data_IF_524618769104
#
_entry.id   IF_524618769104
#
_cell.length_a   1.000
_cell.length_b   1.000
_cell.length_c   1.000
_cell.angle_alpha   90.00
_cell.angle_beta   90.00
_cell.angle_gamma   90.00
#
_symmetry.space_group_name_H-M   'P 1'
#
loop_
_entity.id
_entity.type
_entity.pdbx_description
1 polymer ?
#
# COMPACT_ATOMS: atom_id res chain seq x y z
N UNK A 1 5.57 -8.40 15.90
CA UNK A 1 4.55 -7.08 15.13
C UNK A 1 4.80 -5.88 15.41
N UNK A 2 5.02 -4.86 14.15
CA UNK A 2 5.67 -3.57 14.02
C UNK A 2 4.65 -2.90 13.75
N UNK A 3 4.82 -1.53 13.81
CA UNK A 3 4.32 -0.93 13.17
C UNK A 3 5.25 0.32 13.10
N UNK A 4 5.19 0.64 11.92
CA UNK A 4 6.24 2.00 11.27
C UNK A 4 5.49 3.13 10.57
N UNK A 5 5.44 4.28 10.90
CA UNK A 5 4.77 5.17 10.61
C UNK A 5 5.83 5.81 9.01
N UNK A 6 5.60 6.13 8.29
CA UNK A 6 6.27 6.46 7.13
C UNK A 6 6.00 7.90 6.64
N UNK A 7 4.63 7.85 6.87
CA UNK A 7 3.62 9.76 7.15
C UNK A 7 2.61 9.34 7.61
N UNK A 8 2.95 10.73 8.42
CA UNK A 8 1.34 11.29 9.06
C UNK A 8 0.95 12.57 8.60
N UNK A 9 1.65 13.06 8.00
CA UNK A 9 1.10 14.66 7.32
C UNK A 9 -0.35 14.32 6.24
N UNK A 10 -0.79 15.72 6.48
CA UNK A 10 -2.08 15.93 5.35
C UNK A 10 -1.79 16.93 4.22
N UNK A 11 -2.59 16.07 3.24
CA UNK A 11 -2.74 17.19 2.16
C UNK A 11 -1.17 17.14 1.44
N UNK A 12 -0.28 17.96 1.78
CA UNK A 12 0.98 17.95 1.23
C UNK A 12 2.40 17.73 2.06
N UNK A 13 3.24 17.03 1.42
CA UNK A 13 4.91 17.00 2.29
C UNK A 13 5.14 17.51 2.91
N UNK A 14 5.61 17.75 4.56
CA UNK A 14 6.76 18.42 4.36
C UNK A 14 8.02 18.22 4.73
N UNK A 15 8.90 19.03 4.63
CA UNK A 15 10.30 18.31 5.16
C UNK A 15 10.71 18.03 6.24
N UNK A 16 10.16 17.75 7.70
CA UNK A 16 9.96 16.71 8.33
C UNK A 16 8.71 15.57 8.59
N UNK A 17 7.80 15.68 7.31
CA UNK A 17 6.95 15.15 8.08
C UNK A 17 6.41 14.88 6.18
N UNK A 18 6.11 13.06 6.01
CA UNK A 18 5.48 13.00 4.65
C UNK A 18 4.12 12.78 5.01
N UNK A 19 3.86 12.40 4.03
CA UNK A 19 1.85 12.42 3.66
C UNK A 19 1.64 11.08 4.71
N UNK A 20 0.45 10.54 4.35
CA UNK A 20 -0.07 9.26 5.20
C UNK A 20 0.50 7.70 4.13
N UNK A 21 1.35 7.31 5.38
CA UNK A 21 1.59 6.02 5.14
C UNK A 21 1.90 5.25 6.35
N UNK A 22 1.52 3.60 6.70
CA UNK A 22 1.83 3.28 7.89
C UNK A 22 2.17 1.65 7.45
N UNK A 23 3.39 1.12 8.13
CA UNK A 23 3.47 -0.53 7.64
C UNK A 23 3.45 -1.14 8.84
N UNK A 24 2.61 -2.16 8.38
CA UNK A 24 2.45 -3.11 9.78
C UNK A 24 3.48 -4.50 9.37
N UNK A 25 4.79 -4.45 10.19
CA UNK A 25 5.79 -5.52 9.80
C UNK A 25 5.22 -6.77 10.61
N UNK A 26 4.78 -7.92 9.56
CA UNK A 26 4.41 -9.02 10.36
C UNK A 26 5.62 -9.99 9.71
N UNK A 27 6.55 -9.84 9.97
CA UNK A 27 8.08 -10.50 9.50
C UNK A 27 7.94 -11.96 10.46
N UNK A 28 7.69 -12.10 11.81
CA UNK A 28 7.88 -12.98 12.51
C UNK A 28 6.73 -13.96 12.30
N UNK A 29 5.34 -13.07 12.15
CA UNK A 29 4.14 -13.78 12.37
C UNK A 29 3.91 -15.11 10.56
N UNK A 30 4.11 -14.00 9.56
CA UNK A 30 4.04 -14.16 8.42
C UNK A 30 5.16 -13.86 6.93
N UNK A 31 6.34 -13.64 7.65
CA UNK A 31 6.80 -12.82 6.75
C UNK A 31 6.47 -12.09 5.53
N UNK A 32 5.82 -10.96 6.28
CA UNK A 32 4.81 -10.26 4.71
C UNK A 32 4.90 -8.79 6.03
N UNK A 33 4.83 -7.74 5.50
CA UNK A 33 4.46 -6.29 5.27
C UNK A 33 3.01 -5.85 4.76
N UNK A 34 2.25 -5.29 5.77
CA UNK A 34 0.83 -4.74 4.87
C UNK A 34 1.73 -3.20 5.64
N UNK A 35 0.78 -2.50 4.35
CA UNK A 35 1.03 -1.27 4.17
C UNK A 35 -0.36 -0.43 4.02
N UNK A 36 -0.87 0.18 5.33
CA UNK A 36 -1.87 1.21 5.32
C UNK A 36 -1.88 2.88 4.72
N UNK A 37 -2.38 3.17 3.61
CA UNK A 37 -2.24 4.24 2.51
C UNK A 37 -1.03 4.15 2.34
N UNK A 38 -0.62 5.22 0.81
CA UNK A 38 0.31 5.17 0.56
C UNK A 38 0.27 6.28 -0.29
N UNK A 39 0.76 7.35 0.50
CA UNK A 39 0.70 8.60 -0.21
C UNK A 39 1.93 9.15 -0.75
N UNK A 40 2.35 10.46 -1.42
CA UNK A 40 3.62 10.87 -2.10
C UNK A 40 4.81 10.44 -1.53
N UNK A 41 5.86 9.93 -2.15
CA UNK A 41 6.94 10.01 -1.40
C UNK A 41 7.24 8.68 -0.45
N UNK A 42 5.94 7.84 -0.60
CA UNK A 42 6.06 6.88 0.29
C UNK A 42 7.20 5.70 0.26
N UNK A 43 6.96 4.96 -0.78
CA UNK A 43 8.44 4.13 -1.21
C UNK A 43 9.87 5.23 -0.66
N UNK A 44 9.83 6.40 -1.32
CA UNK A 44 11.41 7.18 -0.66
C UNK A 44 11.70 7.02 1.13
N UNK A 45 10.62 7.31 1.63
CA UNK A 45 10.47 7.12 2.88
C UNK A 45 10.69 5.48 3.73
N UNK A 46 10.60 4.39 3.02
CA UNK A 46 10.76 3.15 3.03
C UNK A 46 12.30 2.69 2.84
N UNK A 47 12.88 3.93 1.60
CA UNK A 47 14.45 3.37 1.77
C UNK A 47 14.92 3.98 2.90
N UNK A 48 14.56 4.39 3.86
CA UNK A 48 15.19 5.36 5.41
C UNK A 48 14.86 3.97 6.46
N UNK A 49 14.14 2.74 5.91
CA UNK A 49 13.83 1.79 6.96
C UNK A 49 14.83 0.80 6.33
N UNK A 50 14.62 -0.65 7.21
CA UNK A 50 14.70 -1.93 6.61
C UNK A 50 13.60 -2.53 6.03
N UNK A 51 12.30 -2.10 5.51
CA UNK A 51 11.66 -2.50 4.75
C UNK A 51 11.75 -2.93 3.06
N UNK A 52 11.53 -3.96 2.96
CA UNK A 52 12.22 -4.76 1.50
C UNK A 52 10.47 -4.28 0.84
N UNK A 53 10.12 -3.92 -0.38
CA UNK A 53 8.83 -3.64 -0.85
C UNK A 53 8.77 -5.09 -1.55
N UNK A 54 9.55 -6.17 -1.55
CA UNK A 54 9.28 -7.31 -2.08
C UNK A 54 8.43 -8.25 -1.05
N UNK A 55 8.15 -7.52 -0.26
CA UNK A 55 7.91 -8.47 1.63
C UNK A 55 6.27 -7.83 1.61
N UNK A 56 5.80 -6.66 0.72
CA UNK A 56 4.61 -6.31 0.91
C UNK A 56 3.85 -7.34 0.41
N UNK A 57 2.59 -7.49 0.77
CA UNK A 57 1.49 -8.75 0.46
C UNK A 57 0.12 -8.18 0.54
N UNK A 58 -0.01 -7.16 1.12
CA UNK A 58 -1.69 -6.42 1.07
C UNK A 58 -1.08 -4.74 1.49
N UNK A 59 -2.25 -3.82 0.45
CA UNK A 59 -2.38 -2.57 0.52
C UNK A 59 -3.85 -2.48 1.01
N UNK A 60 -4.07 -1.34 1.96
CA UNK A 60 -5.39 -0.84 2.47
C UNK A 60 -5.05 0.72 2.22
N UNK A 61 -6.04 0.94 1.30
CA UNK A 61 -6.11 2.39 0.97
C UNK A 61 -7.72 3.29 1.58
N UNK A 62 -7.54 4.09 3.05
CA UNK A 62 -8.30 3.93 3.20
C UNK A 62 -9.64 5.63 1.99
N UNK A 63 -9.08 6.29 1.45
CA UNK A 63 -9.57 7.15 0.73
C UNK A 63 -8.64 7.48 -0.57
N UNK A 64 -9.92 7.94 -1.48
CA UNK A 64 -9.08 8.51 -2.46
C UNK A 64 -8.38 9.84 -2.80
N UNK A 65 -8.36 10.73 -1.30
CA UNK A 65 -7.83 11.60 -1.45
C UNK A 65 -6.03 11.25 -2.25
N UNK A 66 -5.10 12.60 -3.25
CA UNK A 66 -3.77 12.38 -3.62
C UNK A 66 -3.32 11.69 -2.36
N UNK A 67 -2.93 12.58 -1.08
CA UNK A 67 -2.50 12.51 0.34
C UNK A 67 -1.82 10.95 0.81
N UNK A 68 -3.12 9.97 0.02
CA UNK A 68 -3.09 8.50 0.53
C UNK A 68 -2.91 7.74 -0.34
N UNK A 69 -2.25 8.42 -1.87
CA UNK A 69 -2.61 7.18 -3.06
C UNK A 69 -1.24 7.76 -4.13
N UNK A 70 -1.13 8.88 -3.89
CA UNK A 70 -0.46 9.62 -4.84
C UNK A 70 1.29 8.83 -4.70
N UNK A 71 1.45 8.25 -3.98
CA UNK A 71 2.56 6.87 -4.26
C UNK A 71 2.83 5.79 -4.80
N UNK A 72 1.23 5.35 -4.68
CA UNK A 72 0.56 3.63 -5.30
C UNK A 72 1.73 3.38 -6.21
N UNK A 73 1.35 4.11 -7.48
CA UNK A 73 1.98 3.47 -8.89
C UNK A 73 3.15 3.41 -8.64
N UNK A 74 3.86 4.30 -8.38
CA UNK A 74 5.01 4.62 -8.37
C UNK A 74 5.82 3.34 -7.38
N UNK A 75 5.16 3.05 -6.09
CA UNK A 75 5.68 1.76 -5.47
C UNK A 75 5.34 0.42 -6.02
N UNK A 76 4.56 0.11 -6.46
CA UNK A 76 4.11 -0.82 -7.37
C UNK A 76 5.15 -1.02 -8.26
N UNK A 77 5.63 -0.42 -9.46
CA UNK A 77 6.31 -0.10 -10.45
C UNK A 77 7.55 -0.83 -10.01
N UNK A 78 8.21 0.14 -8.69
CA UNK A 78 9.63 0.12 -8.09
C UNK A 78 10.03 -1.69 -7.45
N UNK A 79 8.33 -2.05 -6.94
CA UNK A 79 8.61 -3.49 -6.26
C UNK A 79 8.89 -4.42 -7.52
N UNK A 80 8.52 -4.19 -8.97
CA UNK A 80 9.02 -5.15 -9.57
C UNK A 80 10.19 -4.98 -10.02
N UNK A 81 10.69 -3.77 -9.73
CA UNK A 81 12.35 -4.14 -10.06
C UNK A 81 13.17 -4.54 -8.64
N UNK A 82 12.53 -3.82 -7.67
CA UNK A 82 13.48 -4.95 -6.47
C UNK A 82 13.22 -5.88 -5.93
N UNK A 83 12.56 -7.23 -7.26
CA UNK A 83 12.69 -8.74 -6.64
C UNK A 83 11.02 -9.41 -6.14
N UNK A 84 10.48 -7.84 -6.53
CA UNK A 84 8.22 -8.25 -5.47
C UNK A 84 8.06 -9.30 -7.04
N UNK A 85 7.79 -10.72 -6.84
CA UNK A 85 6.70 -11.40 -7.54
C UNK A 85 5.78 -12.27 -6.72
N UNK A 86 5.96 -11.72 -5.65
CA UNK A 86 4.39 -12.24 -5.02
C UNK A 86 3.13 -11.65 -5.31
N UNK A 87 2.41 -12.12 -5.52
CA UNK A 87 0.67 -11.03 -5.57
C UNK A 87 1.27 -10.18 -4.46
N UNK A 88 0.19 -8.77 -5.05
CA UNK A 88 -0.43 -7.66 -3.67
C UNK A 88 -1.86 -7.88 -4.00
N UNK A 89 -2.97 -7.73 -3.11
CA UNK A 89 -4.08 -7.51 -2.84
C UNK A 89 -4.07 -5.95 -2.37
N UNK A 90 -4.81 -5.58 -3.43
CA UNK A 90 -5.34 -3.92 -2.64
C UNK A 90 -6.66 -4.08 -2.37
N UNK A 91 -6.77 -3.41 -0.97
CA UNK A 91 -8.36 -3.08 -0.19
C UNK A 91 -8.71 -1.19 -0.84
N UNK A 92 -9.61 -1.39 -1.59
CA UNK A 92 -9.63 0.65 -1.09
C UNK A 92 -11.16 0.69 -1.68
N UNK A 93 -11.42 1.89 -1.82
CA UNK A 93 -12.44 2.44 -2.41
C UNK A 93 -12.63 2.24 -3.94
N UNK A 94 -14.12 2.15 -4.02
CA UNK A 94 -14.29 2.60 -5.86
C UNK A 94 -13.55 3.41 -6.29
N UNK A 95 -13.07 3.52 -7.62
CA UNK A 95 -12.28 4.18 -8.27
C UNK A 95 -10.66 3.85 -8.14
N UNK A 96 -10.21 3.12 -6.82
CA UNK A 96 -8.91 3.06 -7.11
C UNK A 96 -8.07 1.92 -8.01
N UNK A 97 -9.09 0.69 -8.47
CA UNK A 97 -8.52 -0.10 -9.41
C UNK A 97 -8.16 0.24 -11.09
N UNK A 98 -9.51 1.51 -11.38
CA UNK A 98 -9.52 2.06 -12.51
C UNK A 98 -8.24 3.39 -11.98
N UNK A 99 -7.58 4.03 -11.05
CA UNK A 99 -6.55 4.91 -10.96
C UNK A 99 -5.22 4.13 -11.38
N UNK A 100 -5.42 2.65 -10.48
CA UNK A 100 -4.18 2.45 -10.49
C UNK A 100 -3.70 1.34 -12.21
N UNK A 101 -4.67 1.29 -12.57
CA UNK A 101 -4.66 -0.12 -13.59
C UNK A 101 -4.23 0.96 -15.01
N UNK A 102 -4.93 2.10 -15.37
CA UNK A 102 -4.51 3.50 -16.13
C UNK A 102 -3.45 3.76 -15.86
N UNK A 103 -3.23 4.34 -14.54
CA UNK A 103 -1.40 4.99 -14.31
C UNK A 103 -0.63 3.96 -14.79
N UNK A 104 -0.59 2.61 -14.81
CA UNK A 104 0.35 1.30 -15.10
C UNK A 104 0.30 0.83 -16.64
N UNK A 105 -1.09 1.63 -17.08
CA UNK A 105 -1.44 1.60 -19.05
C UNK A 105 -1.14 2.54 -19.80
N UNK A 106 -1.41 3.91 -18.97
CA UNK A 106 -0.29 4.83 -19.32
C UNK A 106 1.56 5.32 -19.70
N UNK A 107 1.80 5.05 -18.68
CA UNK A 107 3.21 4.59 -18.60
C UNK A 107 3.98 3.20 -19.03
N UNK A 108 3.18 2.86 -19.56
CA UNK A 108 3.20 1.35 -20.05
C UNK A 108 4.65 0.26 -19.15
N UNK A 109 3.73 0.50 -17.59
CA UNK A 109 4.65 -0.33 -17.09
C UNK A 109 3.83 -1.51 -16.72
N UNK A 110 4.79 -2.79 -17.03
CA UNK A 110 4.10 -4.03 -16.43
C UNK A 110 5.03 -4.91 -15.10
N UNK A 111 4.25 -5.00 -14.45
CA UNK A 111 4.58 -5.77 -13.21
C UNK A 111 4.74 -6.74 -13.45
N UNK A 112 5.53 -7.51 -12.35
CA UNK A 112 6.33 -8.78 -12.68
C UNK A 112 5.39 -9.88 -11.72
N UNK A 113 4.41 -9.37 -11.09
CA UNK A 113 3.55 -9.88 -9.93
C UNK A 113 1.90 -9.64 -10.92
N UNK A 114 1.15 -10.70 -10.31
CA UNK A 114 -0.23 -10.16 -10.47
C UNK A 114 -0.79 -9.17 -9.10
N UNK A 115 -1.92 -8.39 -9.63
CA UNK A 115 -2.76 -7.71 -8.72
C UNK A 115 -4.04 -7.76 -8.84
N UNK A 116 -4.71 -7.82 -7.82
CA UNK A 116 -5.73 -8.33 -7.33
C UNK A 116 -6.61 -6.85 -6.19
N UNK A 117 -7.52 -6.76 -6.67
CA UNK A 117 -8.29 -5.27 -5.85
C UNK A 117 -9.85 -5.78 -5.65
N UNK A 118 -9.94 -5.37 -4.33
CA UNK A 118 -11.14 -5.52 -3.26
C UNK A 118 -11.41 -4.34 -2.99
N UNK A 119 -12.75 -4.09 -3.14
CA UNK A 119 -13.35 -2.71 -3.05
C UNK A 119 -13.87 -3.33 -1.11
N UNK A 120 -13.08 -1.63 -0.73
CA UNK A 120 -13.79 -2.17 0.57
C UNK A 120 -15.89 -1.57 0.74
N UNK A 121 -15.97 -2.77 2.04
CA UNK A 121 -17.40 -2.56 2.56
C UNK A 121 -17.70 -2.73 3.99
N UNK A 122 -18.40 -2.18 4.20
CA UNK A 122 -18.24 -2.06 6.01
C UNK A 122 -18.49 -3.47 6.58
N UNK A 123 -17.23 -3.58 7.29
CA UNK A 123 -17.75 -5.39 8.55
C UNK A 123 -16.30 -6.01 7.93
N UNK A 124 -16.43 -7.45 8.04
CA UNK A 124 -14.82 -8.00 7.94
C UNK A 124 -14.53 -7.92 6.28
N UNK A 125 -13.35 -7.38 5.88
CA UNK A 125 -12.81 -7.47 4.80
C UNK A 125 -11.40 -8.27 4.34
N UNK A 126 -11.27 -8.91 5.84
CA UNK A 126 -9.68 -10.22 5.14
C UNK A 126 -10.53 -11.01 6.64
N UNK A 127 -10.10 -12.29 6.75
CA UNK A 127 -9.79 -13.02 8.43
C UNK A 127 -9.07 -14.15 7.33
N UNK A 128 -8.34 -14.73 8.57
CA UNK A 128 -7.74 -16.19 8.13
C UNK A 128 -7.04 -16.42 9.67
N UNK A 129 -6.37 -17.34 9.83
CA UNK A 129 -6.09 -18.15 11.15
C UNK A 129 -5.24 -16.90 12.52
N UNK A 130 -4.92 -16.17 11.33
CA UNK A 130 -3.90 -15.01 12.62
C UNK A 130 -4.33 -13.91 12.58
N UNK A 131 -4.92 -13.21 11.33
CA UNK A 131 -5.68 -11.58 11.67
C UNK A 131 -7.39 -11.80 10.92
N UNK A 132 -7.70 -10.71 11.70
CA UNK A 132 -8.97 -10.05 11.32
C UNK A 132 -8.71 -8.93 10.74
N UNK A 133 -9.19 -8.48 9.68
CA UNK A 133 -9.27 -6.88 9.29
C UNK A 133 -10.47 -6.28 9.30
N UNK A 134 -10.84 -5.28 9.72
CA UNK A 134 -12.74 -4.71 9.48
C UNK A 134 -12.98 -3.45 8.85
N UNK A 135 -13.78 -2.80 8.31
CA UNK A 135 -13.63 -1.73 7.76
C UNK A 135 -14.86 -0.98 8.43
N UNK A 136 -14.65 -0.15 8.83
CA UNK A 136 -15.81 0.72 9.57
C UNK A 136 -15.64 2.03 8.40
N UNK A 137 -16.75 2.28 8.01
CA UNK A 137 -17.07 3.49 7.21
C UNK A 137 -17.40 4.86 8.03
N UNK A 138 -17.34 6.12 7.50
CA UNK A 138 -17.53 6.93 8.05
C UNK A 138 -19.05 7.62 8.43
#
# INVERSE_FOLDING_TARGET
MELEFLGTGAGVPAKHRNVSGLALKLLDERNAIWLFDCGEGTQMQILRTNIKPRKIEKIFISHLHGDHIFGLPGLLSSRSFQGGEEPIIIYGPAGLENYVRTSLQVTKTRLAYPLQFVELSEGIIFKDKQFTVECMLP
#
